data_IF_089073942050
#
_entry.id   IF_089073942050
#
_cell.length_a   1.000
_cell.length_b   1.000
_cell.length_c   1.000
_cell.angle_alpha   90.00
_cell.angle_beta   90.00
_cell.angle_gamma   90.00
#
_symmetry.space_group_name_H-M   'P 1'
#
loop_
_entity.id
_entity.type
_entity.pdbx_description
1 polymer ?
#
# COMPACT_ATOMS: atom_id res chain seq x y z
N UNK A 1 -24.49 7.43 56.86
CA UNK A 1 -25.29 7.71 55.14
C UNK A 1 -23.96 8.38 54.26
N UNK A 2 -23.44 7.54 53.34
CA UNK A 2 -22.21 7.64 52.33
C UNK A 2 -22.87 8.42 50.81
N UNK A 3 -21.94 9.71 51.01
CA UNK A 3 -22.56 10.45 49.66
C UNK A 3 -21.37 10.37 49.20
N UNK A 4 -21.05 9.41 48.21
CA UNK A 4 -20.40 8.90 47.37
C UNK A 4 -20.38 10.08 45.92
N UNK A 5 -19.29 11.21 45.89
CA UNK A 5 -19.50 12.04 44.45
C UNK A 5 -18.59 11.58 44.04
N UNK A 6 -19.59 10.91 42.24
CA UNK A 6 -18.52 10.43 41.53
C UNK A 6 -18.16 11.69 40.66
N UNK A 7 -16.59 12.20 41.02
CA UNK A 7 -16.04 12.99 40.12
C UNK A 7 -15.58 12.45 38.68
N UNK A 8 -16.48 12.72 37.66
CA UNK A 8 -15.88 12.42 36.51
C UNK A 8 -14.35 12.89 35.71
N UNK A 9 -13.71 11.88 36.02
CA UNK A 9 -12.51 11.92 35.11
C UNK A 9 -13.10 12.30 33.91
N UNK A 10 -12.80 13.28 33.29
CA UNK A 10 -12.93 13.94 31.88
C UNK A 10 -11.41 13.24 31.58
N UNK A 11 -11.35 11.98 30.68
CA UNK A 11 -10.45 11.53 29.94
C UNK A 11 -10.98 12.70 28.88
N UNK A 12 -10.11 13.74 29.10
CA UNK A 12 -9.13 14.25 27.73
C UNK A 12 -8.87 12.98 26.97
N UNK A 13 -9.23 12.50 26.23
CA UNK A 13 -8.82 11.87 24.64
C UNK A 13 -8.91 13.21 24.05
N UNK A 14 -7.53 14.24 24.49
CA UNK A 14 -6.97 14.94 23.61
C UNK A 14 -6.32 13.96 22.41
N UNK A 15 -7.02 13.74 21.38
CA UNK A 15 -6.99 13.18 20.47
C UNK A 15 -5.61 14.08 20.02
N UNK A 16 -4.11 13.75 20.33
CA UNK A 16 -2.94 13.95 20.36
C UNK A 16 -2.93 13.48 18.90
N UNK A 17 -3.68 13.93 17.68
CA UNK A 17 -3.14 14.45 16.55
C UNK A 17 -1.46 14.48 16.80
N UNK A 18 -0.88 14.12 17.15
CA UNK A 18 0.72 14.72 16.73
C UNK A 18 0.74 14.79 15.93
N UNK A 19 1.08 15.74 14.61
CA UNK A 19 1.47 15.18 13.39
C UNK A 19 2.31 14.34 13.50
N UNK A 20 2.01 13.22 12.72
CA UNK A 20 3.16 12.18 12.35
C UNK A 20 4.30 12.83 12.08
N UNK A 21 5.44 12.54 12.27
CA UNK A 21 6.70 12.90 11.93
C UNK A 21 7.43 12.88 11.03
N UNK A 22 8.15 13.41 9.80
CA UNK A 22 8.56 13.43 8.76
C UNK A 22 9.33 13.60 8.48
N UNK A 23 10.44 13.53 7.93
CA UNK A 23 11.83 13.16 7.01
C UNK A 23 11.89 13.62 5.85
N UNK A 24 13.14 13.82 5.30
CA UNK A 24 12.83 13.70 3.83
C UNK A 24 14.05 12.46 3.91
N UNK A 25 13.92 12.14 2.07
CA UNK A 25 14.39 10.43 1.88
C UNK A 25 16.27 11.19 2.57
N UNK A 26 16.64 12.10 1.80
CA UNK A 26 17.93 12.38 2.10
C UNK A 26 18.51 12.34 3.96
N UNK A 27 17.90 12.20 4.17
CA UNK A 27 17.49 12.26 5.90
C UNK A 27 17.68 10.33 6.69
N UNK A 28 17.27 9.85 5.72
CA UNK A 28 17.05 8.02 5.61
C UNK A 28 18.13 7.81 5.47
N UNK A 29 18.57 6.72 6.61
CA UNK A 29 20.34 5.68 6.52
C UNK A 29 19.37 4.37 7.03
N UNK A 30 19.36 3.65 6.01
CA UNK A 30 19.18 2.06 5.98
C UNK A 30 20.40 1.31 6.54
N UNK A 31 20.16 0.60 7.17
CA UNK A 31 21.10 -0.40 7.78
C UNK A 31 21.02 -1.26 6.86
N UNK A 32 22.14 -1.86 5.99
CA UNK A 32 22.38 -2.66 4.86
C UNK A 32 22.09 -4.27 5.18
N UNK A 33 22.74 -4.75 6.52
CA UNK A 33 22.30 -5.66 6.57
C UNK A 33 20.77 -6.58 7.52
N UNK A 34 20.27 -5.04 7.79
CA UNK A 34 19.26 -5.77 8.57
C UNK A 34 17.96 -4.42 7.69
N UNK A 35 17.79 -3.73 6.72
CA UNK A 35 17.24 -3.05 6.25
C UNK A 35 15.99 -1.81 7.01
N UNK A 36 16.80 -1.95 8.73
CA UNK A 36 15.86 -1.08 9.29
C UNK A 36 16.41 0.41 8.63
N UNK A 37 14.89 1.12 8.96
CA UNK A 37 15.22 2.68 8.94
C UNK A 37 15.76 3.60 9.70
N UNK A 38 16.67 4.51 9.61
CA UNK A 38 17.04 5.42 10.92
C UNK A 38 16.99 6.97 10.31
N UNK A 39 16.29 7.82 10.93
CA UNK A 39 17.03 8.85 10.51
C UNK A 39 18.02 9.36 10.68
N UNK A 40 19.07 10.43 10.27
CA UNK A 40 20.03 11.00 10.02
C UNK A 40 20.58 11.30 11.51
N UNK A 41 21.44 10.57 12.39
CA UNK A 41 22.37 11.39 13.54
C UNK A 41 21.38 10.43 15.10
N UNK A 42 20.32 9.69 14.19
CA UNK A 42 19.54 9.10 15.37
C UNK A 42 20.28 7.20 15.36
N UNK A 43 20.06 6.47 16.98
CA UNK A 43 20.29 4.92 17.17
C UNK A 43 18.89 4.57 16.81
N UNK A 44 18.09 4.82 17.15
CA UNK A 44 16.67 4.37 17.31
C UNK A 44 15.72 3.81 16.03
N UNK A 45 15.41 2.93 15.76
CA UNK A 45 14.54 2.61 14.75
C UNK A 45 13.36 3.91 14.02
N UNK A 46 13.28 4.54 13.02
CA UNK A 46 12.67 5.50 12.44
C UNK A 46 11.15 5.18 12.74
N UNK A 47 10.06 5.97 13.60
CA UNK A 47 8.64 5.69 12.98
C UNK A 47 8.03 7.40 12.73
N UNK A 48 7.44 7.11 11.96
CA UNK A 48 6.66 8.72 10.78
C UNK A 48 7.09 8.01 9.67
N UNK A 49 6.82 9.20 8.67
CA UNK A 49 6.67 9.34 7.43
C UNK A 49 7.86 9.78 6.71
N UNK A 50 8.72 8.95 5.73
CA UNK A 50 9.45 9.48 5.08
C UNK A 50 9.13 10.02 3.26
N UNK A 51 9.61 11.32 3.40
CA UNK A 51 8.70 11.95 1.83
C UNK A 51 10.16 11.65 0.79
N UNK A 52 10.01 11.39 0.20
CA UNK A 52 10.80 11.24 -1.42
C UNK A 52 10.30 12.61 -2.23
N UNK A 53 11.28 13.16 -3.40
CA UNK A 53 11.30 14.37 -3.75
C UNK A 53 11.84 14.32 -5.09
N UNK A 54 10.99 14.71 -6.18
CA UNK A 54 11.35 14.42 -7.45
C UNK A 54 12.89 15.76 -7.43
N UNK A 55 13.34 15.88 -8.88
CA UNK A 55 14.88 16.95 -8.97
C UNK A 55 14.21 17.87 -8.62
N UNK A 56 12.68 18.43 -9.36
CA UNK A 56 12.22 19.81 -9.03
C UNK A 56 11.48 20.05 -8.14
N UNK A 57 11.93 19.22 -6.97
CA UNK A 57 11.60 19.74 -5.67
C UNK A 57 9.80 19.28 -5.23
N UNK A 58 8.90 18.41 -6.53
CA UNK A 58 7.58 17.82 -5.82
C UNK A 58 7.95 17.06 -5.15
N UNK A 59 6.40 16.71 -4.69
CA UNK A 59 6.53 15.65 -3.72
C UNK A 59 6.46 14.24 -4.72
N UNK A 60 7.75 13.10 -4.63
CA UNK A 60 7.15 11.73 -5.47
C UNK A 60 6.53 10.90 -4.70
N UNK A 61 6.88 10.83 -3.32
CA UNK A 61 6.05 9.88 -2.69
C UNK A 61 6.54 9.83 -1.12
N UNK A 62 5.48 9.33 -0.44
CA UNK A 62 5.51 9.44 1.12
C UNK A 62 5.00 7.82 1.53
N UNK A 63 6.20 7.29 2.22
CA UNK A 63 6.44 6.18 3.02
C UNK A 63 5.74 6.19 4.62
N UNK A 64 5.14 5.71 5.21
CA UNK A 64 4.94 5.04 6.41
C UNK A 64 5.61 4.35 7.10
N UNK A 65 6.76 4.48 8.06
CA UNK A 65 7.50 3.62 8.76
C UNK A 65 6.97 3.93 10.06
N UNK A 66 7.28 2.27 10.76
CA UNK A 66 6.92 2.05 12.22
C UNK A 66 8.25 1.56 12.38
N UNK A 67 9.16 1.51 13.49
CA UNK A 67 10.02 1.11 14.01
C UNK A 67 11.23 0.22 13.42
N UNK A 68 11.36 1.28 12.03
CA UNK A 68 12.25 1.33 11.46
C UNK A 68 12.00 0.24 9.99
N UNK A 69 10.68 -0.24 9.49
CA UNK A 69 10.43 -1.06 8.50
C UNK A 69 8.37 -0.45 7.75
N UNK A 70 8.48 -0.80 6.87
CA UNK A 70 7.41 -0.03 6.30
C UNK A 70 6.37 -0.57 6.77
N UNK A 71 5.16 0.47 7.52
CA UNK A 71 4.07 0.39 7.52
C UNK A 71 2.87 1.36 7.60
N UNK A 72 1.68 0.90 7.67
CA UNK A 72 0.86 2.07 7.16
C UNK A 72 0.47 1.95 5.31
N UNK A 73 0.38 3.31 5.57
CA UNK A 73 0.22 3.73 3.74
C UNK A 73 1.27 4.01 2.97
N UNK A 74 1.23 3.84 1.71
CA UNK A 74 2.54 4.30 1.06
C UNK A 74 1.74 5.21 -0.06
N UNK A 75 2.05 6.51 -0.58
CA UNK A 75 1.76 6.92 -2.08
C UNK A 75 2.59 7.12 -2.65
N UNK A 76 2.37 7.30 -4.09
CA UNK A 76 3.51 7.84 -5.05
C UNK A 76 2.79 8.75 -6.08
N UNK A 77 3.59 9.37 -6.54
CA UNK A 77 2.43 10.82 -7.57
C UNK A 77 3.54 10.91 -8.45
N UNK A 78 3.29 11.14 -10.14
CA UNK A 78 3.67 11.72 -11.06
C UNK A 78 4.21 12.57 -11.20
N UNK A 79 5.40 13.19 -11.83
CA UNK A 79 5.74 14.49 -12.02
C UNK A 79 5.07 15.64 -12.37
N UNK A 80 3.41 15.23 -12.90
CA UNK A 80 2.17 15.70 -12.88
C UNK A 80 1.24 16.66 -11.54
N UNK A 81 1.93 15.60 -10.53
CA UNK A 81 1.69 15.62 -9.12
C UNK A 81 0.21 14.55 -8.65
N UNK A 82 0.11 14.39 -9.78
CA UNK A 82 -1.38 13.05 -9.94
C UNK A 82 -1.15 12.08 -9.56
N UNK A 83 -1.80 11.00 -8.41
CA UNK A 83 -1.33 10.09 -7.74
C UNK A 83 -0.97 8.74 -8.81
N UNK A 84 0.04 7.97 -8.58
CA UNK A 84 0.66 6.77 -9.48
C UNK A 84 0.41 5.51 -8.98
N UNK A 85 0.38 5.58 -7.18
CA UNK A 85 0.05 4.32 -6.64
C UNK A 85 -0.16 4.49 -5.12
N UNK A 86 -1.18 3.67 -4.64
CA UNK A 86 -1.38 3.79 -2.96
C UNK A 86 -1.03 2.07 -2.95
N UNK A 87 0.02 2.01 -1.49
CA UNK A 87 0.05 1.09 -1.15
C UNK A 87 0.32 0.70 -0.13
N UNK A 88 0.07 -0.88 0.49
CA UNK A 88 -0.61 -0.78 2.17
C UNK A 88 0.14 -1.81 2.85
N UNK A 89 1.14 -1.46 3.78
CA UNK A 89 2.20 -2.04 4.21
C UNK A 89 1.94 -2.57 6.14
N UNK A 90 2.17 -3.81 6.50
CA UNK A 90 2.19 -3.83 7.75
C UNK A 90 3.94 -4.84 8.30
N UNK A 91 4.22 -4.00 9.07
CA UNK A 91 5.54 -4.96 9.57
C UNK A 91 6.38 -5.74 8.58
N UNK A 92 6.75 -4.33 7.41
CA UNK A 92 7.73 -4.43 6.20
C UNK A 92 6.97 -5.27 4.87
N UNK A 93 5.98 -6.07 4.95
CA UNK A 93 4.90 -6.48 3.82
C UNK A 93 4.00 -5.55 3.78
N UNK A 94 3.70 -6.23 2.43
CA UNK A 94 2.35 -5.61 1.38
C UNK A 94 0.88 -6.23 2.50
N UNK A 95 0.18 -5.34 2.61
CA UNK A 95 -1.11 -6.19 3.82
C UNK A 95 -2.59 -5.01 3.23
N UNK A 96 -3.00 -5.66 2.30
CA UNK A 96 -4.30 -5.35 1.78
C UNK A 96 -4.32 -4.73 -0.06
N UNK A 97 -4.77 -3.71 -0.36
CA UNK A 97 -4.94 -3.30 -1.60
C UNK A 97 -4.14 -2.57 -2.25
N UNK A 98 -3.18 -3.05 -2.93
CA UNK A 98 -2.31 -2.50 -3.92
C UNK A 98 -2.97 -1.64 -4.95
N UNK A 99 -2.94 -0.23 -5.49
CA UNK A 99 -3.45 -0.03 -6.52
C UNK A 99 -2.24 1.11 -7.27
N UNK A 100 -2.06 0.91 -8.89
CA UNK A 100 -1.31 1.12 -9.67
C UNK A 100 -2.40 2.60 -10.74
N UNK A 101 -2.44 3.53 -10.75
CA UNK A 101 -2.93 4.58 -11.54
C UNK A 101 -2.47 4.74 -12.79
N UNK A 102 -3.22 4.80 -13.92
CA UNK A 102 -2.64 5.80 -14.89
C UNK A 102 -2.38 7.45 -14.94
N UNK A 103 -1.43 7.80 -15.57
CA UNK A 103 -1.54 9.46 -15.46
C UNK A 103 -3.18 9.95 -15.67
N UNK A 104 -3.79 9.14 -16.37
CA UNK A 104 -5.39 9.82 -16.37
C UNK A 104 -6.01 10.04 -15.23
N UNK A 105 -5.58 8.81 -14.59
CA UNK A 105 -6.26 9.14 -13.16
C UNK A 105 -7.03 7.38 -13.31
N UNK A 106 -7.24 6.88 -14.11
CA UNK A 106 -7.74 5.46 -14.26
C UNK A 106 -7.12 4.68 -13.69
N UNK A 107 -7.13 3.48 -12.95
CA UNK A 107 -6.51 2.07 -12.54
C UNK A 107 -6.22 1.66 -13.80
N UNK A 108 -4.40 0.97 -13.36
CA UNK A 108 -3.63 0.94 -14.26
C UNK A 108 -4.16 -1.00 -13.75
N UNK A 109 -3.28 -1.32 -12.82
CA UNK A 109 -3.85 -2.02 -11.98
C UNK A 109 -3.49 -2.53 -10.31
N UNK A 110 -4.76 -3.26 -10.21
CA UNK A 110 -5.04 -3.72 -8.59
C UNK A 110 -4.46 -5.12 -7.98
N UNK A 111 -3.91 -5.18 -6.94
CA UNK A 111 -3.74 -6.32 -6.46
C UNK A 111 -4.73 -6.45 -4.80
N UNK A 112 -4.59 -7.29 -4.42
CA UNK A 112 -5.22 -7.48 -3.28
C UNK A 112 -4.37 -9.06 -2.69
N UNK A 113 -3.75 -8.51 -1.00
CA UNK A 113 -2.22 -8.86 -0.76
C UNK A 113 -3.24 -9.52 0.69
N UNK A 114 -2.76 -10.68 1.29
CA UNK A 114 -2.80 -11.07 2.60
C UNK A 114 -2.22 -10.53 3.64
N UNK A 115 -2.09 -10.15 5.12
CA UNK A 115 -1.04 -9.74 6.07
C UNK A 115 0.45 -10.26 5.75
N UNK A 116 0.44 -11.35 5.25
CA UNK A 116 1.76 -12.47 4.83
C UNK A 116 2.43 -12.39 3.27
N UNK A 117 1.70 -11.30 3.00
CA UNK A 117 2.72 -10.76 1.39
C UNK A 117 1.83 -11.75 0.11
N UNK A 118 0.73 -12.56 0.34
CA UNK A 118 0.49 -13.35 -0.69
C UNK A 118 -0.57 -12.72 -1.29
N UNK A 119 -0.71 -12.95 -2.68
CA UNK A 119 -1.57 -11.86 -3.74
C UNK A 119 -3.05 -13.20 -3.28
N UNK A 120 -4.26 -12.54 -3.77
CA UNK A 120 -5.65 -12.86 -3.35
C UNK A 120 -6.34 -12.94 -4.79
N UNK A 121 -6.05 -11.79 -5.41
CA UNK A 121 -6.12 -11.42 -6.86
C UNK A 121 -5.72 -10.20 -6.98
N UNK A 122 -5.55 -10.38 -8.27
CA UNK A 122 -5.15 -9.08 -9.41
C UNK A 122 -6.39 -9.06 -10.22
N UNK A 123 -6.13 -7.77 -10.72
CA UNK A 123 -6.98 -6.66 -12.10
C UNK A 123 -6.07 -5.58 -12.41
N UNK A 124 -5.79 -5.83 -14.09
CA UNK A 124 -5.33 -5.14 -15.07
C UNK A 124 -6.58 -4.43 -15.63
N UNK A 125 -6.21 -3.18 -15.88
CA UNK A 125 -7.27 -2.29 -16.87
C UNK A 125 -6.34 -1.77 -18.14
N UNK A 126 -7.23 -1.61 -18.96
CA UNK A 126 -6.64 -0.65 -20.30
C UNK A 126 -6.86 0.96 -19.76
N UNK A 127 -6.31 1.52 -20.47
CA UNK A 127 -5.91 3.30 -20.01
C UNK A 127 -7.30 3.62 -19.80
N UNK A 128 -8.25 3.44 -21.11
CA UNK A 128 -9.79 3.75 -20.77
C UNK A 128 -10.36 2.98 -19.55
N UNK A 129 -9.91 2.50 -18.08
CA UNK A 129 -10.89 2.34 -17.57
C UNK A 129 -11.44 0.78 -17.23
N UNK A 130 -11.12 0.29 -18.42
CA UNK A 130 -11.91 -0.64 -18.83
C UNK A 130 -11.34 -2.20 -18.11
N UNK A 131 -11.75 -3.38 -17.74
CA UNK A 131 -10.80 -4.70 -17.08
C UNK A 131 -10.58 -5.04 -18.47
N UNK A 132 -9.24 -5.37 -17.95
CA UNK A 132 -8.14 -5.95 -19.54
C UNK A 132 -7.78 -8.10 -18.77
N UNK A 133 -7.65 -8.08 -17.55
CA UNK A 133 -7.39 -9.08 -17.14
C UNK A 133 -7.78 -9.14 -15.60
N UNK A 134 -8.20 -10.48 -15.43
CA UNK A 134 -8.34 -10.44 -13.72
C UNK A 134 -7.95 -12.10 -13.34
N UNK A 135 -7.27 -12.42 -12.17
CA UNK A 135 -7.03 -13.63 -11.49
C UNK A 135 -7.03 -13.72 -10.21
N UNK A 136 -7.04 -14.84 -9.86
CA UNK A 136 -7.24 -15.22 -8.42
C UNK A 136 -6.54 -16.60 -7.61
N UNK A 137 -5.49 -15.91 -6.84
CA UNK A 137 -4.52 -17.13 -6.11
C UNK A 137 -4.91 -17.68 -4.64
N UNK A 138 -4.77 -18.59 -4.84
CA UNK A 138 -4.47 -19.61 -3.71
C UNK A 138 -3.29 -20.27 -3.52
N UNK A 139 -2.98 -20.32 -2.58
CA UNK A 139 -1.19 -20.84 -1.82
C UNK A 139 -0.31 -20.24 -2.81
N UNK A 140 0.01 -19.27 -3.34
CA UNK A 140 0.71 -18.55 -4.61
C UNK A 140 0.47 -19.55 -6.01
N UNK A 141 -0.84 -19.97 -5.86
CA UNK A 141 -0.95 -20.70 -7.63
C UNK A 141 -2.15 -20.30 -7.85
N UNK A 142 -2.47 -19.91 -8.90
CA UNK A 142 -3.32 -19.75 -9.85
C UNK A 142 -4.79 -20.37 -9.48
N UNK A 143 -6.15 -20.33 -8.90
CA UNK A 143 -7.27 -20.84 -8.38
C UNK A 143 -8.43 -20.22 -8.54
N UNK A 144 -9.22 -20.78 -9.64
CA UNK A 144 -10.43 -19.74 -9.81
C UNK A 144 -10.04 -19.88 -11.52
N UNK A 145 -11.26 -18.56 -11.54
CA UNK A 145 -11.10 -17.63 -12.85
C UNK A 145 -10.05 -17.16 -13.06
N UNK A 146 -9.36 -17.19 -14.56
CA UNK A 146 -8.51 -16.21 -15.17
C UNK A 146 -9.42 -15.56 -16.43
N UNK A 147 -9.18 -14.56 -16.68
CA UNK A 147 -10.21 -13.99 -17.54
C UNK A 147 -9.35 -13.01 -18.26
N UNK A 148 -9.13 -12.77 -19.57
CA UNK A 148 -8.54 -11.72 -20.55
C UNK A 148 -9.98 -11.34 -21.05
N UNK A 149 -9.87 -9.48 -21.25
CA UNK A 149 -10.86 -8.95 -21.57
C UNK A 149 -10.38 -8.04 -23.22
N UNK A 150 -11.36 -7.93 -23.77
CA UNK A 150 -11.06 -6.59 -24.85
C UNK A 150 -11.27 -5.48 -24.60
N UNK A 151 -11.08 -4.74 -25.65
CA UNK A 151 -10.76 -3.23 -25.65
C UNK A 151 -12.65 -2.78 -25.81
N UNK A 152 -13.35 -3.68 -25.88
CA UNK A 152 -15.33 -3.24 -25.59
C UNK A 152 -15.58 -4.03 -24.24
N UNK A 153 -14.56 -4.76 -23.80
CA UNK A 153 -15.17 -5.23 -22.64
C UNK A 153 -15.78 -7.12 -22.37
N UNK A 154 -15.77 -7.00 -23.73
CA UNK A 154 -16.18 -8.63 -24.07
C UNK A 154 -15.23 -9.38 -23.27
N UNK A 155 -15.17 -10.86 -23.10
CA UNK A 155 -14.27 -11.84 -22.53
C UNK A 155 -13.76 -11.98 -23.79
N UNK A 156 -12.66 -11.94 -24.05
CA UNK A 156 -11.91 -12.78 -25.01
C UNK A 156 -11.14 -13.80 -24.60
N UNK A 157 -10.93 -14.57 -23.71
CA UNK A 157 -10.55 -15.54 -22.91
C UNK A 157 -10.78 -15.90 -21.39
N UNK A 158 -11.10 -16.90 -21.09
CA UNK A 158 -11.53 -17.47 -20.14
C UNK A 158 -11.22 -19.22 -19.61
N UNK A 159 -9.85 -19.18 -18.65
CA UNK A 159 -9.33 -20.26 -18.46
C UNK A 159 -9.51 -20.42 -16.88
N UNK A 160 -9.68 -22.00 -16.50
CA UNK A 160 -9.90 -22.16 -15.34
C UNK A 160 -9.56 -23.17 -14.38
N UNK A 161 -8.70 -22.69 -13.44
CA UNK A 161 -7.12 -23.14 -12.69
C UNK A 161 -7.70 -23.65 -11.59
N UNK A 162 -6.97 -24.62 -10.87
CA UNK A 162 -7.13 -25.72 -9.24
C UNK A 162 -5.76 -25.74 -9.30
N UNK A 163 -5.33 -24.82 -7.99
CA UNK A 163 -3.95 -25.02 -7.90
C UNK A 163 -2.94 -25.51 -8.79
N UNK A 164 -2.96 -23.94 -9.75
CA UNK A 164 -2.15 -23.60 -10.41
C UNK A 164 -2.26 -24.60 -11.77
N UNK A 165 -2.84 -25.84 -12.34
CA UNK A 165 -3.35 -26.43 -13.06
C UNK A 165 -4.41 -26.41 -13.97
N UNK A 166 -4.27 -25.96 -14.88
CA UNK A 166 -5.80 -25.81 -16.12
C UNK A 166 -6.45 -26.86 -15.95
N UNK A 167 -7.71 -26.70 -15.58
CA UNK A 167 -8.79 -27.35 -16.12
C UNK A 167 -10.20 -27.50 -16.65
N UNK A 168 -10.14 -26.31 -17.10
CA UNK A 168 -10.83 -26.05 -17.75
C UNK A 168 -10.48 -24.81 -19.21
#
# INVERSE_FOLDING_TARGET
>A
MKKIILGIFLIASALSFSAERKISAEQMIIDQNTEIIYAQGEKTPFTGIVEFKYENGKIQGLMGVKNGVLDGKGVTYYPSGKIQSKENYKNGVEDGINIIYYENGNVEYEKNVTDNGMTIYEKHYHSSGKLDFEATYKNRKLDGAVKKYGENGEVIQELIYKNGVRVK
#
